data_IF_621148465047
#
_entry.id   IF_621148465047
#
_cell.length_a   1.000
_cell.length_b   1.000
_cell.length_c   1.000
_cell.angle_alpha   90.00
_cell.angle_beta   90.00
_cell.angle_gamma   90.00
#
_symmetry.space_group_name_H-M   'P 1'
#
loop_
_entity.id
_entity.type
_entity.pdbx_description
1 polymer ?
#
# COMPACT_ATOMS: atom_id res chain seq x y z
N UNK A 1 -2.49 20.19 -48.77
CA UNK A 1 -1.81 20.54 -47.42
C UNK A 1 -2.86 20.20 -45.87
N UNK A 2 -2.52 19.31 -45.60
CA UNK A 2 -3.17 18.79 -43.72
C UNK A 2 -2.52 17.89 -43.27
N UNK A 3 -1.47 18.32 -42.87
CA UNK A 3 -0.64 17.30 -41.72
C UNK A 3 -1.52 16.97 -41.08
N UNK A 4 -1.70 15.92 -40.68
CA UNK A 4 -2.15 14.78 -39.49
C UNK A 4 -1.09 14.90 -38.08
N UNK A 5 -0.67 16.05 -37.67
CA UNK A 5 0.17 15.95 -36.39
C UNK A 5 -0.83 14.73 -35.65
N UNK A 6 -0.95 13.70 -35.14
CA UNK A 6 -0.81 12.90 -34.32
C UNK A 6 0.35 12.19 -34.34
N UNK A 7 1.14 13.27 -33.23
CA UNK A 7 2.29 12.83 -32.77
C UNK A 7 1.72 12.08 -31.24
N UNK A 8 1.72 10.57 -31.85
CA UNK A 8 1.67 9.55 -30.08
C UNK A 8 2.63 10.13 -29.43
N UNK A 9 2.94 11.08 -29.09
CA UNK A 9 3.89 11.41 -28.34
C UNK A 9 3.89 11.00 -26.90
N UNK A 10 4.97 9.67 -27.49
CA UNK A 10 5.62 8.92 -26.32
C UNK A 10 4.92 9.28 -24.63
N UNK A 11 3.94 8.58 -24.26
CA UNK A 11 3.81 8.98 -22.82
C UNK A 11 4.68 8.37 -22.28
N UNK A 12 5.93 8.42 -21.84
CA UNK A 12 6.86 8.40 -20.73
C UNK A 12 5.98 9.52 -19.67
N UNK A 13 5.38 8.53 -19.10
CA UNK A 13 5.35 9.90 -17.74
C UNK A 13 6.25 10.02 -17.31
N UNK A 14 6.17 11.39 -16.72
CA UNK A 14 7.69 11.86 -15.49
C UNK A 14 7.34 11.10 -14.63
N UNK A 15 8.82 10.68 -14.42
CA UNK A 15 9.54 9.64 -13.40
C UNK A 15 8.71 10.05 -11.74
N UNK A 16 8.99 11.69 -11.94
CA UNK A 16 8.33 12.00 -10.35
C UNK A 16 6.49 11.89 -10.82
N UNK A 17 5.92 12.42 -11.47
CA UNK A 17 3.93 12.31 -11.63
C UNK A 17 4.06 10.92 -11.87
N UNK A 18 4.61 10.22 -12.30
CA UNK A 18 4.32 8.40 -11.41
C UNK A 18 4.97 8.12 -10.16
N UNK A 19 5.58 8.71 -9.50
CA UNK A 19 6.09 8.47 -8.16
C UNK A 19 4.64 9.02 -7.29
N UNK A 20 4.06 10.64 -7.41
CA UNK A 20 3.49 10.63 -6.59
C UNK A 20 2.42 10.11 -6.73
N UNK A 21 1.77 10.04 -8.04
CA UNK A 21 0.31 9.15 -7.89
C UNK A 21 0.25 7.51 -7.33
N UNK A 22 1.48 6.90 -7.71
CA UNK A 22 1.82 6.05 -6.86
C UNK A 22 1.71 5.91 -5.06
N UNK A 23 2.75 7.58 -4.79
CA UNK A 23 2.90 7.49 -3.10
C UNK A 23 1.17 7.98 -3.29
N UNK A 24 0.32 8.79 -3.92
CA UNK A 24 -1.02 8.87 -3.41
C UNK A 24 -2.00 7.26 -3.24
N UNK A 25 -1.77 6.16 -4.06
CA UNK A 25 -2.08 5.50 -3.84
C UNK A 25 -2.01 4.96 -2.56
N UNK A 26 -0.52 4.65 -2.52
CA UNK A 26 -0.03 3.75 -1.29
C UNK A 26 -0.79 4.66 0.09
N UNK A 27 -0.75 6.10 0.39
CA UNK A 27 -1.14 6.65 1.25
C UNK A 27 -2.77 6.59 1.23
N UNK A 28 -4.05 6.47 0.42
CA UNK A 28 -5.27 6.02 0.32
C UNK A 28 -5.02 4.45 0.87
N UNK A 29 -4.51 3.69 0.50
CA UNK A 29 -4.46 2.32 0.91
C UNK A 29 -3.98 2.07 2.64
N UNK A 30 -2.87 2.93 3.06
CA UNK A 30 -2.50 3.07 4.43
C UNK A 30 -3.41 3.81 5.12
N UNK A 31 -4.14 4.76 4.87
CA UNK A 31 -5.18 5.31 5.34
C UNK A 31 -6.93 4.66 6.08
N UNK A 32 -7.01 3.61 4.75
CA UNK A 32 -8.44 2.97 4.52
C UNK A 32 -7.76 1.46 5.87
N UNK A 33 -6.74 0.91 5.89
CA UNK A 33 -6.01 -0.08 6.91
C UNK A 33 -6.09 0.49 8.21
N UNK A 34 -6.01 2.10 8.50
CA UNK A 34 -5.54 2.99 9.94
C UNK A 34 -7.57 2.85 9.59
N UNK A 35 -8.34 2.74 9.38
CA UNK A 35 -9.37 2.97 9.93
C UNK A 35 -10.09 1.47 9.95
N UNK A 36 -10.10 0.37 9.46
CA UNK A 36 -9.85 -0.90 9.62
C UNK A 36 -9.55 -0.95 11.31
N UNK A 37 -8.14 -0.55 11.21
CA UNK A 37 -7.76 -0.94 12.70
C UNK A 37 -8.59 -0.59 13.85
N UNK A 38 -8.74 0.88 13.63
CA UNK A 38 -9.76 1.84 14.41
C UNK A 38 -11.08 0.85 15.04
N UNK A 39 -11.71 0.02 13.57
CA UNK A 39 -13.21 -0.48 13.57
C UNK A 39 -12.76 -2.08 13.71
N UNK A 40 -11.42 -2.66 14.34
CA UNK A 40 -10.77 -3.84 14.95
C UNK A 40 -10.76 -4.87 13.74
N UNK A 41 -10.43 -3.91 12.73
CA UNK A 41 -10.54 -5.19 11.18
C UNK A 41 -11.81 -5.78 10.71
N UNK A 42 -13.32 -4.75 11.42
CA UNK A 42 -14.26 -5.20 11.24
C UNK A 42 -14.99 -6.64 11.84
N UNK A 43 -13.91 -6.59 13.11
CA UNK A 43 -14.45 -8.17 14.10
C UNK A 43 -14.55 -7.32 15.38
N UNK A 44 -15.96 -8.29 15.59
CA UNK A 44 -16.52 -7.72 16.66
C UNK A 44 -15.39 -8.46 18.28
N UNK A 45 -15.28 -7.42 19.00
CA UNK A 45 -14.35 -7.84 20.14
C UNK A 45 -14.63 -8.50 20.45
N UNK A 46 -16.03 -9.29 21.63
CA UNK A 46 -16.57 -9.95 21.99
C UNK A 46 -16.92 -11.08 21.38
N UNK A 47 -16.57 -11.32 20.29
CA UNK A 47 -16.85 -12.55 19.46
C UNK A 47 -15.70 -13.28 19.06
N UNK A 48 -14.32 -12.68 19.24
CA UNK A 48 -13.26 -12.74 18.56
C UNK A 48 -12.89 -14.34 19.28
N UNK A 49 -12.38 -15.13 18.03
CA UNK A 49 -11.42 -16.64 18.17
C UNK A 49 -10.79 -16.80 17.51
N UNK A 50 -9.81 -17.82 17.87
CA UNK A 50 -8.41 -18.29 17.56
C UNK A 50 -8.43 -18.36 15.79
N UNK A 51 -9.25 -18.69 15.18
CA UNK A 51 -9.59 -18.09 13.43
C UNK A 51 -9.20 -17.10 13.18
N UNK A 52 -10.17 -16.01 14.32
CA UNK A 52 -9.77 -14.40 13.34
C UNK A 52 -8.77 -14.17 14.04
N UNK A 53 -7.91 -14.03 14.88
CA UNK A 53 -6.45 -13.97 15.43
C UNK A 53 -5.52 -14.56 14.30
N UNK A 54 -5.73 -16.01 13.81
CA UNK A 54 -4.78 -16.07 12.52
C UNK A 54 -4.91 -15.37 11.07
N UNK A 55 -6.03 -14.75 11.01
CA UNK A 55 -6.22 -13.82 9.59
C UNK A 55 -5.55 -12.22 9.98
N UNK A 56 -5.92 -12.16 11.46
CA UNK A 56 -4.92 -10.72 11.97
C UNK A 56 -3.63 -10.67 12.01
N UNK A 57 -2.62 -11.84 12.18
CA UNK A 57 -1.84 -12.38 12.01
C UNK A 57 -1.14 -12.66 10.97
N UNK A 58 -1.71 -12.64 9.73
CA UNK A 58 -1.51 -12.68 8.26
C UNK A 58 -1.39 -11.45 7.88
N UNK A 59 -2.29 -10.46 8.00
CA UNK A 59 -1.42 -8.83 7.76
C UNK A 59 -1.00 -8.28 8.40
N UNK A 60 -0.84 -8.90 9.46
CA UNK A 60 0.69 -8.07 10.69
C UNK A 60 1.76 -8.79 9.79
N UNK A 61 1.83 -9.81 9.85
CA UNK A 61 3.21 -10.26 8.81
C UNK A 61 3.45 -9.78 7.92
N UNK A 62 2.31 -9.40 6.92
CA UNK A 62 2.55 -8.77 5.71
C UNK A 62 2.89 -6.89 5.36
N UNK A 63 2.20 -6.48 6.80
CA UNK A 63 2.25 -5.29 7.10
C UNK A 63 4.00 -4.89 7.51
N UNK A 64 4.72 -5.60 8.60
CA UNK A 64 5.51 -6.53 9.00
C UNK A 64 6.95 -6.21 7.84
N UNK A 65 6.73 -7.40 6.96
CA UNK A 65 7.79 -7.19 5.67
C UNK A 65 7.88 -5.97 4.90
N UNK A 66 6.66 -5.54 4.83
CA UNK A 66 6.59 -4.43 3.73
C UNK A 66 7.31 -2.96 4.46
N UNK A 67 7.05 -3.03 5.65
CA UNK A 67 7.78 -2.08 6.90
C UNK A 67 9.80 -2.50 7.17
N UNK A 68 10.10 -3.45 7.23
CA UNK A 68 11.01 -3.83 7.20
C UNK A 68 12.04 -3.57 5.71
N UNK A 69 11.54 -4.03 4.32
CA UNK A 69 11.66 -3.48 3.05
C UNK A 69 12.33 -2.06 2.85
N UNK A 70 11.14 -1.49 3.85
CA UNK A 70 11.09 0.21 3.61
C UNK A 70 11.84 0.84 4.66
N UNK A 71 12.17 0.41 5.60
CA UNK A 71 13.10 0.87 6.61
C UNK A 71 14.70 0.09 6.76
N UNK A 72 14.89 -1.05 6.01
CA UNK A 72 16.17 -1.65 5.66
C UNK A 72 16.36 -2.02 7.35
N UNK A 73 14.96 -2.75 8.37
CA UNK A 73 14.70 -3.54 9.49
C UNK A 73 15.70 -4.43 9.65
N UNK A 74 15.20 -5.20 8.17
CA UNK A 74 16.32 -6.81 8.17
C UNK A 74 17.80 -6.59 7.08
N UNK A 75 18.47 -6.73 8.44
CA UNK A 75 20.11 -7.34 7.85
C UNK A 75 20.89 -5.98 7.88
N UNK A 76 20.53 -4.50 8.37
CA UNK A 76 22.02 -3.55 8.54
C UNK A 76 21.73 -2.85 9.59
N UNK A 77 21.13 -3.38 10.75
CA UNK A 77 21.08 -2.79 12.19
C UNK A 77 21.84 -3.56 13.25
N UNK A 78 23.38 -3.62 11.99
CA UNK A 78 25.10 -3.90 12.80
C UNK A 78 25.80 -2.91 12.46
#
# INVERSE_FOLDING_TARGET
>A
MKRRTNRKASQKHDPLATFIALKMEIDEQLARLTQASDDHFHKDPDRINWPDVGDIEHYNAQLKELTDQIFKEGEYAE
#
